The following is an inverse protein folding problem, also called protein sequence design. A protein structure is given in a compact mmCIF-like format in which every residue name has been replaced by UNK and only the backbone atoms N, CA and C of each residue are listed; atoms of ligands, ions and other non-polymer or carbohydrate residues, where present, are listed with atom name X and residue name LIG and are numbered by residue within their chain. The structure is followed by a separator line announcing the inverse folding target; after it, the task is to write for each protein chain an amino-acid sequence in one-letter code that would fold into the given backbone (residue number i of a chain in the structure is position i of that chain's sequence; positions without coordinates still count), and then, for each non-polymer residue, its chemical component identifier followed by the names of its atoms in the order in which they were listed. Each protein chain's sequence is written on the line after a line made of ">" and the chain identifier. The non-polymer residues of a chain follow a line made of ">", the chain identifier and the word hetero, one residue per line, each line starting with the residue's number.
data_IF_267193877383
#
_entry.id   IF_267193877383
#
_cell.length_a   1.000
_cell.length_b   1.000
_cell.length_c   1.000
_cell.angle_alpha   90.00
_cell.angle_beta   90.00
_cell.angle_gamma   90.00
#
_symmetry.space_group_name_H-M   'P 1'
#
loop_
_entity.id
_entity.type
_entity.pdbx_description
1 polymer ?
#
# COMPACT_ATOMS: atom_id res chain seq x y z
N UNK A 1 6.51 -4.01 -5.98
CA UNK A 1 6.32 -2.54 -5.64
C UNK A 1 6.60 -1.21 -7.06
N UNK A 2 5.04 -0.89 -7.25
CA UNK A 2 5.37 0.07 -7.95
C UNK A 2 5.30 1.63 -7.75
N UNK A 3 5.29 2.50 -8.21
CA UNK A 3 5.27 3.85 -7.35
C UNK A 3 4.54 5.34 -8.94
N UNK A 4 3.48 5.30 -8.75
CA UNK A 4 2.91 6.58 -9.61
C UNK A 4 2.37 7.62 -9.16
N UNK A 5 3.18 9.17 -10.16
CA UNK A 5 3.10 9.85 -9.91
C UNK A 5 1.34 10.49 -9.66
N UNK A 6 0.24 11.10 -8.84
CA UNK A 6 -0.50 11.87 -9.38
C UNK A 6 -0.62 13.14 -8.26
N UNK A 7 -2.25 13.20 -8.51
CA UNK A 7 -2.45 14.54 -8.36
C UNK A 7 -2.18 14.92 -6.78
N UNK A 8 -2.53 13.88 -5.87
CA UNK A 8 -2.18 13.70 -4.20
C UNK A 8 -0.95 13.11 -3.77
N UNK A 9 0.00 13.45 -4.96
CA UNK A 9 1.44 13.13 -4.56
C UNK A 9 1.68 11.54 -5.08
N UNK A 10 2.70 10.72 -4.39
CA UNK A 10 2.81 9.64 -4.41
C UNK A 10 2.22 8.76 -4.35
N UNK A 11 1.64 7.59 -4.98
CA UNK A 11 1.00 6.74 -4.66
C UNK A 11 1.75 5.54 -4.66
N UNK A 12 1.89 4.21 -4.00
CA UNK A 12 2.93 3.22 -3.90
C UNK A 12 1.79 1.99 -4.06
N UNK A 13 2.14 1.12 -5.02
CA UNK A 13 1.46 0.04 -5.18
C UNK A 13 2.30 -0.98 -4.18
N UNK A 14 2.10 -1.51 -3.18
CA UNK A 14 3.11 -2.59 -2.52
C UNK A 14 3.05 -4.08 -3.34
N UNK A 15 2.14 -4.34 -3.12
CA UNK A 15 1.65 -5.33 -3.65
C UNK A 15 2.15 -6.18 -2.58
N UNK A 16 2.83 -7.81 -2.81
CA UNK A 16 2.70 -8.42 -1.84
C UNK A 16 4.45 -8.42 -0.88
N UNK A 17 4.81 -7.47 -1.62
CA UNK A 17 5.99 -6.36 -0.26
C UNK A 17 5.16 -6.32 0.92
N UNK A 18 4.10 -5.85 1.24
CA UNK A 18 3.42 -6.04 2.02
C UNK A 18 1.60 -6.03 2.10
N UNK A 19 1.26 -7.17 2.68
CA UNK A 19 0.07 -7.44 2.44
C UNK A 19 -1.00 -7.07 3.30
N UNK A 20 -0.57 -6.50 4.48
CA UNK A 20 -1.79 -5.69 5.41
C UNK A 20 -0.70 -4.26 5.92
N UNK A 21 -1.04 -3.21 6.10
CA UNK A 21 -0.23 -2.22 6.62
C UNK A 21 0.11 -2.57 7.59
N UNK A 22 -0.19 -3.29 8.72
CA UNK A 22 0.46 -3.93 9.95
C UNK A 22 1.63 -4.46 9.60
N UNK A 23 2.14 -5.52 8.15
CA UNK A 23 3.38 -6.22 8.10
C UNK A 23 4.43 -4.84 7.74
N UNK A 24 4.06 -3.90 7.10
CA UNK A 24 5.36 -2.80 7.05
C UNK A 24 5.69 -2.02 8.15
N UNK A 25 4.35 -1.65 8.79
CA UNK A 25 4.26 -0.65 9.68
C UNK A 25 5.00 -0.87 11.56
N UNK A 26 4.74 -2.27 11.50
CA UNK A 26 5.23 -2.73 12.36
C UNK A 26 6.26 -3.84 12.71
N UNK A 27 6.41 -3.56 11.00
CA UNK A 27 7.97 -4.50 10.77
C UNK A 27 7.34 -6.47 10.93
N UNK A 28 6.41 -7.00 10.81
CA UNK A 28 5.88 -7.92 11.20
C UNK A 28 6.04 -8.77 9.55
N UNK A 29 6.74 -9.58 9.03
CA UNK A 29 6.76 -10.05 7.80
C UNK A 29 5.34 -11.22 7.62
N UNK A 30 4.76 -11.52 6.17
CA UNK A 30 3.91 -12.06 6.31
C UNK A 30 5.06 -13.57 6.47
N UNK A 31 3.79 -14.92 6.81
CA UNK A 31 4.16 -16.07 7.35
C UNK A 31 4.77 -16.89 5.53
N UNK A 32 4.16 -16.38 4.58
CA UNK A 32 3.83 -17.14 3.09
C UNK A 32 5.51 -16.22 3.19
N UNK A 33 6.57 -16.34 3.27
CA UNK A 33 8.08 -15.49 2.66
C UNK A 33 9.43 -16.18 2.29
N UNK A 34 9.66 -16.10 0.80
CA UNK A 34 11.19 -16.49 0.60
C UNK A 34 11.92 -16.19 1.08
N UNK A 35 12.14 -14.90 1.99
CA UNK A 35 13.39 -14.27 2.37
C UNK A 35 12.75 -13.38 3.33
N UNK A 36 12.91 -13.44 4.40
CA UNK A 36 12.84 -12.49 5.47
C UNK A 36 13.71 -11.03 5.73
N UNK A 37 14.69 -11.51 5.74
CA UNK A 37 15.66 -10.08 5.37
C UNK A 37 15.20 -9.34 3.98
N UNK A 38 14.81 -9.85 3.01
CA UNK A 38 14.89 -9.33 2.05
C UNK A 38 13.35 -8.38 1.98
N UNK A 39 12.08 -9.09 2.45
CA UNK A 39 11.19 -8.39 2.91
C UNK A 39 11.20 -7.09 3.53
N UNK A 40 11.88 -7.43 4.91
CA UNK A 40 12.10 -6.45 6.08
C UNK A 40 12.43 -5.37 5.35
N UNK A 41 13.90 -5.54 4.33
CA UNK A 41 14.42 -4.19 3.29
C UNK A 41 13.66 -3.86 2.54
N UNK A 42 12.52 -4.50 1.74
CA UNK A 42 11.31 -4.03 1.36
C UNK A 42 10.25 -3.15 1.99
N UNK A 43 9.87 -3.32 3.04
CA UNK A 43 9.73 -2.39 4.29
C UNK A 43 10.14 -1.36 4.20
N UNK A 44 11.26 -1.31 4.58
CA UNK A 44 12.60 0.05 4.47
C UNK A 44 12.10 1.23 3.71
N UNK A 45 11.81 0.42 1.71
CA UNK A 45 11.70 1.06 0.67
C UNK A 45 10.45 1.65 1.03
N UNK A 46 9.25 1.39 1.83
CA UNK A 46 8.20 1.67 1.43
C UNK A 46 7.74 2.93 2.46
N UNK A 47 8.57 2.81 3.49
CA UNK A 47 8.81 4.10 4.89
C UNK A 47 9.09 5.71 3.69
N UNK A 48 10.30 5.19 2.72
CA UNK A 48 10.48 6.52 2.05
C UNK A 48 9.57 7.57 1.34
N UNK A 49 8.50 6.86 0.93
CA UNK A 49 7.11 7.88 -0.22
C UNK A 49 6.62 8.17 1.18
N UNK A 50 5.96 7.33 1.86
CA UNK A 50 5.17 7.95 3.18
C UNK A 50 5.52 8.66 4.16
N UNK A 51 7.03 8.62 4.40
CA UNK A 51 7.92 10.49 4.90
C UNK A 51 7.69 11.11 4.28
N UNK A 52 7.45 11.25 2.58
CA UNK A 52 7.72 12.30 2.17
C UNK A 52 6.25 12.81 1.63
N UNK A 53 5.21 12.60 2.26
CA UNK A 53 3.36 12.85 2.35
C UNK A 53 3.06 11.92 0.89
N UNK A 54 3.43 10.74 0.73
CA UNK A 54 3.29 9.43 -0.28
C UNK A 54 2.26 8.82 0.23
N UNK A 55 1.59 8.09 -0.32
CA UNK A 55 0.47 7.24 0.14
C UNK A 55 1.06 5.75 -0.12
N UNK A 56 1.32 4.46 0.60
CA UNK A 56 1.74 3.27 0.99
C UNK A 56 0.23 2.27 0.52
N UNK A 57 -0.26 1.92 -0.66
CA UNK A 57 -1.48 0.92 -0.29
C UNK A 57 -0.75 -0.79 -0.05
N UNK A 58 -1.14 -1.48 0.68
CA UNK A 58 -0.85 -2.85 0.84
C UNK A 58 -1.80 -3.80 -0.56
N UNK A 59 -1.15 -4.87 -0.24
CA UNK A 59 -1.44 -5.92 -1.32
C UNK A 59 -3.10 -6.31 -1.25
N UNK A 60 -2.92 -6.62 0.06
CA UNK A 60 -4.78 -7.67 0.34
C UNK A 60 -5.03 -6.84 1.71
N UNK A 61 -5.10 -5.32 2.38
CA UNK A 61 -5.66 -5.07 3.27
C UNK A 61 -6.74 -4.55 2.90
N UNK A 62 -8.23 -5.09 3.86
CA UNK A 62 -9.71 -4.29 3.63
C UNK A 62 -9.74 -3.22 3.78
N UNK A 63 -8.73 -2.79 4.83
CA UNK A 63 -8.85 -1.04 5.22
C UNK A 63 -8.24 -0.21 3.83
N UNK A 64 -7.53 -0.69 2.41
CA UNK A 64 -8.01 0.25 1.69
C UNK A 64 -9.22 0.35 0.96
N UNK A 65 -9.99 -0.82 1.10
CA UNK A 65 -11.54 -0.19 0.58
C UNK A 65 -12.27 0.78 1.68
N UNK A 66 -12.09 0.88 2.87
CA UNK A 66 -12.86 1.59 4.30
C UNK A 66 -11.49 2.97 3.79
N UNK A 67 -10.74 2.99 3.74
CA UNK A 67 -9.78 4.82 3.51
C UNK A 67 -10.03 5.08 2.57
N UNK A 68 -10.52 4.93 1.31
CA UNK A 68 -10.63 5.58 0.00
C UNK A 68 -12.15 5.41 -0.43
N UNK A 69 -12.08 6.62 -1.42
CA UNK A 69 -13.82 6.44 -2.04
C UNK A 69 -13.56 5.89 -2.94
N UNK A 70 -14.95 5.11 -3.69
CA UNK A 70 -15.11 3.94 -4.63
C UNK A 70 -14.52 4.88 -5.90
N UNK A 71 -14.01 4.12 -6.70
CA UNK A 71 -13.70 4.64 -8.31
C UNK A 71 -14.96 5.28 -9.02
N UNK A 72 -15.99 4.65 -8.68
CA UNK A 72 -17.37 5.23 -8.99
C UNK A 72 -18.36 4.28 -8.22
N UNK A 73 -19.84 4.93 -8.90
CA UNK A 73 -21.13 4.46 -8.32
C UNK A 73 -21.29 3.27 -8.25
N UNK A 74 -20.90 2.55 -9.24
CA UNK A 74 -21.05 1.23 -9.21
C UNK A 74 -20.09 0.35 -9.30
N UNK A 75 -18.72 0.61 -8.14
CA UNK A 75 -17.61 0.02 -8.05
C UNK A 75 -17.36 -0.12 -6.60
N UNK A 76 -18.51 0.81 -5.91
CA UNK A 76 -18.71 0.08 -4.35
C UNK A 76 -17.81 -0.51 -3.71
N UNK A 77 -16.70 -0.95 -2.49
CA UNK A 77 -16.19 -1.88 -1.96
C UNK A 77 -15.74 -2.59 -2.50
N UNK A 78 -15.18 -2.64 -4.17
CA UNK A 78 -14.70 -3.04 -5.20
C UNK A 78 -13.51 -2.43 -6.22
N UNK A 79 -13.62 -1.53 -6.38
CA UNK A 79 -12.20 -0.49 -6.31
C UNK A 79 -12.30 0.98 -5.91
N UNK A 80 -11.14 1.15 -5.69
CA UNK A 80 -11.21 2.94 -4.98
C UNK A 80 -10.71 3.73 -5.67
N UNK A 81 -10.96 4.98 -5.71
CA UNK A 81 -9.74 5.68 -6.34
C UNK A 81 -8.90 6.50 -5.12
N UNK A 82 -7.43 6.59 -5.89
CA UNK A 82 -6.54 6.86 -4.82
C UNK A 82 -5.91 8.24 -5.62
N UNK A 83 -5.87 8.89 -6.30
CA UNK A 83 -5.12 9.46 -7.64
C UNK A 83 -5.74 11.06 -7.24
N UNK A 84 -6.41 11.61 -6.42
CA UNK A 84 -7.14 12.56 -6.72
C UNK A 84 -8.63 12.89 -5.29
N UNK A 85 -9.03 13.79 -5.12
CA UNK A 85 -10.41 14.57 -4.19
C UNK A 85 -11.23 14.43 -5.10
#
# INVERSE_FOLDING_TARGET
>A
MVRVKTRKGWVVLASDVSHFYENYQARSPFPIVYNVADMLKGFERLETPFRKGGIVLPGHDPLVLTRFPAANESSGGIVVRVDAD
#
